data_IF_571734285239
#
_entry.id   IF_571734285239
#
_cell.length_a   1.000
_cell.length_b   1.000
_cell.length_c   1.000
_cell.angle_alpha   90.00
_cell.angle_beta   90.00
_cell.angle_gamma   90.00
#
_symmetry.space_group_name_H-M   'P 1'
#
loop_
_entity.id
_entity.type
_entity.pdbx_description
1 polymer ?
#
# COMPACT_ATOMS: atom_id res chain seq x y z
N UNK A 1 27.69 14.91 40.12
CA UNK A 1 26.60 15.52 39.38
C UNK A 1 26.38 15.28 37.90
N UNK A 2 25.38 14.17 37.09
CA UNK A 2 25.27 13.93 36.62
C UNK A 2 23.61 14.89 35.50
N UNK A 3 23.88 15.68 34.57
CA UNK A 3 23.55 16.62 33.83
C UNK A 3 23.94 15.84 32.41
N UNK A 4 23.15 15.25 31.36
CA UNK A 4 23.26 15.37 29.86
C UNK A 4 22.37 16.37 29.84
N UNK A 5 23.04 17.38 28.37
CA UNK A 5 22.15 18.61 27.95
C UNK A 5 20.94 17.84 27.07
N UNK A 6 19.78 19.08 26.94
CA UNK A 6 18.82 18.80 26.51
C UNK A 6 18.23 18.33 25.03
N UNK A 7 17.77 17.17 24.98
CA UNK A 7 17.02 16.96 23.61
C UNK A 7 16.49 18.63 22.72
N UNK A 8 16.61 18.92 21.89
CA UNK A 8 15.91 19.14 21.36
C UNK A 8 14.83 18.54 20.53
N UNK A 9 13.27 18.67 21.30
CA UNK A 9 12.18 18.18 21.22
C UNK A 9 11.73 18.98 19.67
N UNK A 10 11.89 18.68 18.38
CA UNK A 10 11.71 18.97 17.33
C UNK A 10 10.46 18.39 17.20
N UNK A 11 9.61 19.06 18.24
CA UNK A 11 8.14 18.36 17.15
C UNK A 11 7.05 19.77 17.50
N UNK A 12 6.99 20.79 16.31
CA UNK A 12 6.16 21.48 15.74
C UNK A 12 4.79 21.10 16.32
N UNK A 13 4.23 21.07 17.19
CA UNK A 13 2.83 21.17 17.89
C UNK A 13 2.24 22.15 15.99
N UNK A 14 1.63 21.21 15.72
CA UNK A 14 0.38 21.44 14.59
C UNK A 14 -1.20 21.73 15.56
N UNK A 15 -0.94 23.25 15.15
CA UNK A 15 -2.43 23.54 15.52
C UNK A 15 -3.20 22.95 15.09
N UNK A 16 -4.27 22.32 15.80
CA UNK A 16 -5.54 21.30 15.32
C UNK A 16 -7.09 21.95 16.06
N UNK A 17 -7.39 23.13 15.30
CA UNK A 17 -8.90 23.28 15.62
C UNK A 17 -9.72 23.06 14.20
N UNK A 18 -9.77 21.04 14.52
CA UNK A 18 -11.09 20.03 13.48
C UNK A 18 -10.57 19.08 13.68
N UNK A 19 -11.24 17.84 13.83
CA UNK A 19 -10.92 16.95 14.47
C UNK A 19 -9.63 16.02 13.10
N UNK A 20 -8.66 15.62 13.96
CA UNK A 20 -7.51 15.35 13.17
C UNK A 20 -7.41 14.82 11.92
N UNK A 21 -8.06 15.54 10.73
CA UNK A 21 -7.88 14.66 9.39
C UNK A 21 -6.19 14.70 9.61
N UNK A 22 -6.14 13.05 9.26
CA UNK A 22 -5.06 12.28 9.34
C UNK A 22 -3.40 12.77 9.08
N UNK A 23 -2.73 13.27 9.71
CA UNK A 23 -1.69 13.69 8.51
C UNK A 23 -0.83 13.46 7.61
N UNK A 24 -0.53 13.73 7.03
CA UNK A 24 0.53 13.42 5.68
C UNK A 24 1.19 12.17 5.62
N UNK A 25 2.14 12.10 6.84
CA UNK A 25 2.84 11.51 7.48
C UNK A 25 2.23 10.22 8.02
N UNK A 26 0.77 10.19 8.07
CA UNK A 26 -0.24 8.88 8.55
C UNK A 26 -0.74 7.99 7.26
N UNK A 27 -1.05 9.03 6.37
CA UNK A 27 -1.56 8.60 5.12
C UNK A 27 -0.52 8.18 3.86
N UNK A 28 0.75 8.49 4.21
CA UNK A 28 1.97 8.05 3.70
C UNK A 28 2.06 6.80 4.21
N UNK A 29 2.21 6.11 5.45
CA UNK A 29 2.71 5.00 6.02
C UNK A 29 1.54 4.11 5.50
N UNK A 30 -0.05 4.58 5.35
CA UNK A 30 -0.77 3.48 5.46
C UNK A 30 -0.66 3.48 3.55
N UNK A 31 -0.10 4.53 2.80
CA UNK A 31 -0.58 4.02 1.46
C UNK A 31 0.59 2.93 1.38
N UNK A 32 2.26 3.31 2.07
CA UNK A 32 2.91 2.04 1.65
C UNK A 32 2.78 0.73 2.48
N UNK A 33 2.14 0.98 3.43
CA UNK A 33 1.51 -1.04 4.03
C UNK A 33 0.45 -1.35 2.95
N UNK A 34 -0.25 -0.57 2.64
CA UNK A 34 -1.00 -0.74 1.32
C UNK A 34 -0.29 -1.43 0.05
N UNK A 35 0.84 -0.73 -0.67
CA UNK A 35 1.49 -1.24 -1.42
C UNK A 35 2.17 -2.54 -1.18
N UNK A 36 3.12 -2.95 -0.01
CA UNK A 36 3.48 -4.18 0.62
C UNK A 36 2.46 -5.31 0.42
N UNK A 37 1.05 -4.80 0.74
CA UNK A 37 0.24 -5.63 0.96
C UNK A 37 -0.30 -6.88 -0.31
N UNK A 38 -1.22 -8.04 -0.03
CA UNK A 38 -1.83 -8.22 -1.11
C UNK A 38 -2.69 -8.28 -2.09
N UNK A 39 -3.38 -7.13 -1.49
CA UNK A 39 -3.91 -6.28 -2.25
C UNK A 39 -3.48 -5.43 -3.69
N UNK A 40 -2.69 -5.51 -3.74
CA UNK A 40 -1.65 -4.88 -4.84
C UNK A 40 -0.92 -6.78 -5.60
N UNK A 41 -1.56 -7.12 -5.28
CA UNK A 41 -1.25 -8.64 -6.23
C UNK A 41 -2.13 -8.81 -7.49
N UNK A 42 -1.82 -9.91 -7.87
CA UNK A 42 -2.42 -10.57 -9.27
C UNK A 42 -3.58 -10.99 -8.75
N UNK A 43 -4.06 -11.68 -7.68
CA UNK A 43 -5.78 -11.75 -7.67
C UNK A 43 -6.62 -10.82 -7.32
N UNK A 44 -6.09 -9.65 -7.12
CA UNK A 44 -7.14 -8.65 -7.11
C UNK A 44 -6.88 -7.52 -8.65
N UNK A 45 -5.55 -8.15 -9.47
CA UNK A 45 -5.88 -7.46 -10.40
C UNK A 45 -6.91 -6.88 -11.12
N UNK A 46 -8.03 -7.77 -11.66
CA UNK A 46 -9.24 -7.48 -12.21
C UNK A 46 -10.05 -6.09 -11.20
N UNK A 47 -9.74 -5.87 -10.23
CA UNK A 47 -10.60 -4.73 -9.44
C UNK A 47 -9.74 -3.31 -9.88
N UNK A 48 -10.58 -2.26 -10.01
CA UNK A 48 -10.01 -0.72 -9.61
C UNK A 48 -9.35 -0.32 -8.58
N UNK A 49 -8.06 0.23 -8.59
CA UNK A 49 -7.45 0.94 -7.65
C UNK A 49 -8.07 0.93 -6.19
N UNK A 50 -8.78 1.85 -6.71
CA UNK A 50 -9.93 2.57 -5.16
C UNK A 50 -10.78 1.64 -4.56
N UNK A 51 -11.18 0.50 -5.41
CA UNK A 51 -11.76 -0.87 -4.77
C UNK A 51 -10.93 -1.91 -3.93
N UNK A 52 -9.65 -1.84 -4.16
CA UNK A 52 -8.43 -2.66 -3.92
C UNK A 52 -8.10 -1.76 -2.61
N UNK A 53 -7.90 -0.52 -2.51
CA UNK A 53 -7.74 0.50 -1.43
C UNK A 53 -8.76 0.35 -0.48
N UNK A 54 -10.03 0.32 -1.06
CA UNK A 54 -11.59 0.28 0.13
C UNK A 54 -11.49 -1.69 0.61
N UNK A 55 -10.98 -2.17 0.03
CA UNK A 55 -10.71 -4.03 0.22
C UNK A 55 -9.71 -3.63 1.42
N UNK A 56 -8.84 -3.12 1.58
CA UNK A 56 -7.61 -3.36 2.04
C UNK A 56 -7.74 -2.47 3.32
N UNK A 57 -8.43 -1.27 3.38
CA UNK A 57 -8.97 -0.56 4.53
C UNK A 57 -9.92 -1.36 5.73
N UNK A 58 -10.94 -1.79 4.88
CA UNK A 58 -11.73 -2.82 5.71
C UNK A 58 -11.25 -3.72 6.28
N UNK A 59 -10.42 -4.17 5.58
CA UNK A 59 -9.65 -5.72 6.49
C UNK A 59 -8.78 -5.12 7.16
N UNK A 60 -7.97 -4.05 7.27
CA UNK A 60 -7.09 -3.21 8.53
C UNK A 60 -8.63 -2.94 9.76
N UNK A 61 -9.65 -2.78 9.42
CA UNK A 61 -9.95 -2.49 10.59
C UNK A 61 -10.39 -0.93 10.49
N UNK A 62 -9.91 -0.38 8.98
CA UNK A 62 -10.39 1.11 9.01
C UNK A 62 -10.82 1.47 8.15
N UNK A 63 -12.57 0.63 8.51
CA UNK A 63 -13.35 1.40 7.58
C UNK A 63 -14.11 2.92 7.85
N UNK A 64 -14.21 3.29 8.62
CA UNK A 64 -14.15 4.56 8.99
C UNK A 64 -13.71 5.92 7.55
N UNK A 65 -12.48 4.94 7.41
CA UNK A 65 -11.75 5.86 6.01
C UNK A 65 -11.88 5.84 4.87
N UNK A 66 -12.42 4.14 4.40
CA UNK A 66 -13.24 3.64 3.43
C UNK A 66 -14.36 4.61 3.56
N UNK A 67 -15.69 4.93 4.24
CA UNK A 67 -16.98 5.42 4.44
C UNK A 67 -16.43 7.00 4.33
N UNK A 68 -15.61 7.97 4.59
CA UNK A 68 -15.04 9.02 4.17
C UNK A 68 -14.56 9.34 2.85
N UNK A 69 -15.12 9.85 2.23
CA UNK A 69 -14.68 9.82 1.07
C UNK A 69 -13.37 11.02 0.97
N UNK A 70 -13.26 11.98 1.40
CA UNK A 70 -12.03 12.80 1.72
C UNK A 70 -10.64 11.96 2.27
N UNK A 71 -11.26 11.13 2.71
CA UNK A 71 -9.93 10.19 3.60
C UNK A 71 -9.35 9.12 2.26
N UNK A 72 -10.76 8.70 2.43
CA UNK A 72 -10.33 7.64 0.89
C UNK A 72 -9.63 8.05 -0.37
N UNK A 73 -10.22 9.47 -0.30
CA UNK A 73 -9.26 10.33 -1.66
C UNK A 73 -7.67 10.55 -1.12
N UNK A 74 -7.79 11.06 -0.09
CA UNK A 74 -6.06 11.06 0.29
C UNK A 74 -5.40 10.04 0.56
N UNK A 75 -5.96 9.00 0.88
CA UNK A 75 -5.09 7.54 0.56
C UNK A 75 -4.33 6.62 -0.70
N UNK A 76 -5.55 7.56 -1.23
CA UNK A 76 -5.54 7.05 -3.04
C UNK A 76 -4.51 8.04 -3.54
N UNK A 77 -4.44 9.06 -3.21
CA UNK A 77 -3.55 10.24 -3.43
C UNK A 77 -2.33 9.94 -3.53
N UNK A 78 -1.72 9.12 -1.90
CA UNK A 78 -0.72 9.19 -1.33
C UNK A 78 -0.18 7.71 -2.17
N UNK A 79 -1.18 6.89 -1.99
CA UNK A 79 -0.88 5.77 -3.02
C UNK A 79 -0.35 5.96 -4.21
N UNK A 80 -0.85 6.90 -5.13
CA UNK A 80 -0.72 6.81 -6.62
C UNK A 80 0.91 7.78 -6.50
N UNK A 81 1.35 8.71 -5.86
CA UNK A 81 2.46 9.58 -5.68
C UNK A 81 3.72 8.42 -5.46
N UNK A 82 3.18 7.33 -4.63
CA UNK A 82 4.39 6.32 -3.70
C UNK A 82 4.42 5.22 -5.11
N UNK A 83 3.87 4.81 -5.89
CA UNK A 83 3.72 3.81 -6.54
C UNK A 83 5.02 3.74 -7.24
N UNK A 84 5.92 4.79 -7.71
CA UNK A 84 6.57 4.48 -8.78
C UNK A 84 8.15 4.71 -7.70
N UNK A 85 8.08 4.87 -6.48
CA UNK A 85 9.19 5.07 -5.70
C UNK A 85 8.80 3.35 -4.72
N UNK A 86 7.70 3.21 -5.06
CA UNK A 86 7.54 1.53 -4.39
C UNK A 86 8.24 0.41 -5.52
N UNK A 87 7.88 0.75 -6.76
CA UNK A 87 8.59 -0.01 -7.85
C UNK A 87 10.21 0.11 -8.35
N UNK A 88 10.62 1.11 -7.69
CA UNK A 88 12.04 1.23 -7.81
C UNK A 88 12.63 0.53 -6.72
N UNK A 89 12.08 0.68 -5.12
CA UNK A 89 12.74 -0.02 -3.59
C UNK A 89 12.37 -1.53 -4.15
N UNK A 90 11.39 -2.04 -4.48
CA UNK A 90 11.08 -3.54 -4.95
C UNK A 90 9.63 -3.73 -3.67
N UNK A 91 8.87 -2.60 -3.34
CA UNK A 91 8.12 -3.05 -2.24
C UNK A 91 7.06 -3.62 -3.17
N UNK A 92 6.45 -2.71 -4.39
CA UNK A 92 5.53 -3.38 -5.08
C UNK A 92 6.02 -4.11 -5.77
N UNK A 93 5.87 -5.89 -6.14
CA UNK A 93 6.18 -6.54 -7.27
C UNK A 93 6.78 -5.90 -8.94
N UNK A 94 6.77 -5.64 -9.65
CA UNK A 94 6.98 -5.22 -10.92
C UNK A 94 5.96 -6.08 -11.28
N UNK A 95 5.31 -5.74 -12.04
CA UNK A 95 3.95 -5.86 -13.04
C UNK A 95 4.43 -6.84 -13.51
N UNK A 96 4.87 -8.21 -13.41
CA UNK A 96 5.36 -8.68 -14.67
C UNK A 96 4.16 -10.03 -14.95
N UNK A 97 3.81 -9.37 -16.00
CA UNK A 97 2.70 -10.23 -17.28
C UNK A 97 3.31 -11.30 -17.28
N UNK A 98 4.37 -11.91 -16.86
CA UNK A 98 4.91 -13.14 -16.69
C UNK A 98 4.10 -14.07 -16.33
N UNK A 99 2.82 -14.42 -16.73
CA UNK A 99 2.12 -15.36 -16.95
C UNK A 99 2.34 -16.81 -16.45
N UNK A 100 1.91 -17.44 -15.48
CA UNK A 100 2.34 -18.94 -15.05
C UNK A 100 2.18 -19.45 -16.28
N UNK A 101 1.77 -19.58 -17.51
CA UNK A 101 0.33 -19.70 -18.71
C UNK A 101 1.87 -19.62 -19.67
N UNK A 102 2.97 -20.53 -19.46
CA UNK A 102 3.10 -21.73 -20.56
C UNK A 102 4.06 -22.68 -19.77
N UNK A 103 3.01 -23.62 -19.02
CA UNK A 103 3.76 -25.12 -19.02
C UNK A 103 3.73 -25.63 -20.42
N UNK A 104 4.96 -25.94 -21.09
CA UNK A 104 4.66 -26.46 -22.36
C UNK A 104 4.08 -27.37 -22.24
N UNK A 105 2.89 -27.82 -23.09
CA UNK A 105 2.34 -29.09 -23.18
C UNK A 105 3.04 -30.16 -23.91
N UNK A 106 4.36 -30.60 -23.57
CA UNK A 106 5.52 -31.02 -24.09
C UNK A 106 5.50 -32.09 -23.43
N UNK A 107 5.05 -32.55 -22.35
CA UNK A 107 5.19 -33.98 -21.55
C UNK A 107 4.18 -34.42 -21.50
N UNK A 108 3.55 -34.88 -22.14
CA UNK A 108 2.96 -36.32 -22.55
C UNK A 108 4.13 -37.38 -23.39
N UNK A 109 4.97 -37.94 -23.22
CA UNK A 109 4.80 -39.18 -22.73
C UNK A 109 5.67 -39.89 -23.95
N UNK A 110 6.78 -39.96 -24.10
CA UNK A 110 7.48 -40.83 -25.31
C UNK A 110 7.09 -42.33 -25.10
N UNK A 111 6.92 -42.50 -26.01
CA UNK A 111 7.09 -44.26 -26.65
C UNK A 111 7.65 -45.18 -25.55
N UNK A 112 6.29 -46.10 -25.01
CA UNK A 112 7.02 -47.64 -24.88
C UNK A 112 5.93 -48.72 -25.01
N UNK A 113 5.50 -49.60 -25.88
CA UNK A 113 6.60 -50.45 -26.78
C UNK A 113 5.61 -51.70 -27.33
#
# INVERSE_FOLDING_TARGET
MKSPPLQVVSRVESDQACPPSMSESDLDAIAWDFLGSEFTGLAYANWQIERRIGAYLTHRGMAHLHNSGDAHAAVLHRVLANVGAALRNGTLPPVTWASPRRRPRAERIAVSG
#
